data_IF_223192761143
#
_entry.id   IF_223192761143
#
_cell.length_a   1.000
_cell.length_b   1.000
_cell.length_c   1.000
_cell.angle_alpha   90.00
_cell.angle_beta   90.00
_cell.angle_gamma   90.00
#
_symmetry.space_group_name_H-M   'P 1'
#
loop_
_entity.id
_entity.type
_entity.pdbx_description
1 polymer ?
#
# COMPACT_ATOMS: atom_id res chain seq x y z
N UNK A 1 -2.24 -14.68 -12.76
CA UNK A 1 -1.12 -14.25 -12.56
C UNK A 1 -1.36 -13.12 -12.61
N UNK A 2 -1.98 -12.13 -12.04
CA UNK A 2 -2.86 -10.85 -11.95
C UNK A 2 -1.20 -9.81 -11.23
N UNK A 3 -1.27 -9.19 -11.87
CA UNK A 3 -0.21 -7.42 -11.22
C UNK A 3 -0.72 -6.10 -11.44
N UNK A 4 -0.16 -5.70 -10.45
CA UNK A 4 -0.48 -3.98 -10.19
C UNK A 4 1.10 -3.32 -10.16
N UNK A 5 1.00 -2.04 -11.13
CA UNK A 5 1.98 -1.12 -10.32
C UNK A 5 1.16 0.10 -9.97
N UNK A 6 1.59 0.72 -9.53
CA UNK A 6 1.79 2.45 -8.91
C UNK A 6 2.99 3.22 -8.83
N UNK A 7 3.11 4.48 -9.05
CA UNK A 7 4.02 5.65 -9.50
C UNK A 7 3.30 6.79 -8.49
N UNK A 8 4.28 6.96 -7.73
CA UNK A 8 3.36 8.34 -6.43
C UNK A 8 4.82 9.33 -6.19
N UNK A 9 4.53 10.75 -6.41
CA UNK A 9 5.46 11.53 -5.60
C UNK A 9 5.27 11.65 -4.18
N UNK A 10 6.58 11.62 -3.02
CA UNK A 10 6.08 11.62 -1.59
C UNK A 10 5.38 12.86 -1.14
N UNK A 11 5.60 14.00 -2.05
CA UNK A 11 5.12 14.88 -1.82
C UNK A 11 3.52 14.79 -1.83
N UNK A 12 2.97 14.35 -2.37
CA UNK A 12 1.43 14.21 -2.35
C UNK A 12 1.28 13.20 -1.05
N UNK A 13 1.63 12.77 -0.16
CA UNK A 13 1.77 12.31 0.95
C UNK A 13 1.88 13.04 2.35
N UNK A 14 2.88 14.05 1.54
CA UNK A 14 3.60 15.36 2.62
C UNK A 14 2.86 15.79 3.30
N UNK A 15 1.67 16.11 1.85
CA UNK A 15 0.40 17.42 2.60
C UNK A 15 0.05 16.60 3.21
N UNK A 16 -0.12 16.15 3.19
CA UNK A 16 -1.40 14.84 4.54
C UNK A 16 -0.86 14.68 5.79
N UNK A 17 0.55 14.57 6.15
CA UNK A 17 1.30 14.71 7.51
C UNK A 17 0.84 15.08 8.17
N UNK A 18 0.21 16.18 8.19
CA UNK A 18 -0.21 17.44 9.09
C UNK A 18 -1.46 17.25 9.57
N UNK A 19 -2.76 16.32 8.82
CA UNK A 19 -3.72 16.07 8.66
C UNK A 19 -3.86 14.40 9.49
N UNK A 20 -4.09 14.67 10.43
CA UNK A 20 -4.34 13.24 11.68
C UNK A 20 -5.43 12.92 11.21
N UNK A 21 -6.46 13.28 11.08
CA UNK A 21 -7.66 12.94 10.55
C UNK A 21 -7.65 12.46 9.17
N UNK A 22 -7.10 12.90 8.25
CA UNK A 22 -6.89 12.32 7.30
C UNK A 22 -6.03 11.02 6.79
N UNK A 23 -4.47 10.96 7.63
CA UNK A 23 -4.23 9.69 7.65
C UNK A 23 -4.47 8.77 8.42
N UNK A 24 -5.31 8.63 9.56
CA UNK A 24 -6.07 7.87 9.71
C UNK A 24 -7.19 7.13 9.43
N UNK A 25 -7.71 7.75 8.35
CA UNK A 25 -8.50 7.50 7.27
C UNK A 25 -7.83 6.45 6.16
N UNK A 26 -6.48 6.81 5.73
CA UNK A 26 -5.72 6.10 4.70
C UNK A 26 -5.22 5.02 5.19
N UNK A 27 -4.40 5.10 6.60
CA UNK A 27 -3.43 3.80 7.00
C UNK A 27 -4.32 3.59 8.13
N UNK A 28 -3.48 2.27 7.93
CA UNK A 28 -4.05 1.31 9.68
C UNK A 28 -3.14 1.59 10.93
N UNK A 29 -3.50 1.48 11.98
CA UNK A 29 -3.02 1.91 12.63
C UNK A 29 -1.15 1.16 13.11
N UNK A 30 -1.67 -0.30 12.29
CA UNK A 30 -0.03 -0.90 12.12
C UNK A 30 0.98 -0.24 11.27
N UNK A 31 0.38 0.39 9.87
CA UNK A 31 0.93 1.02 8.95
C UNK A 31 1.51 2.54 9.74
N UNK A 32 0.58 3.32 10.34
CA UNK A 32 1.42 4.25 11.06
C UNK A 32 1.99 4.16 12.00
N UNK A 33 2.20 3.16 12.76
CA UNK A 33 3.16 2.48 13.56
C UNK A 33 4.78 2.88 12.84
N UNK A 34 4.45 1.87 11.95
CA UNK A 34 5.96 1.90 11.23
C UNK A 34 6.59 3.02 11.19
N UNK A 35 5.94 4.45 11.41
CA UNK A 35 7.12 5.95 11.04
C UNK A 35 7.24 6.52 12.79
N UNK A 36 6.96 5.50 13.93
CA UNK A 36 6.88 6.13 15.00
C UNK A 36 8.54 6.78 15.61
N UNK A 37 9.20 7.31 15.85
CA UNK A 37 10.16 8.08 15.81
C UNK A 37 11.39 8.48 14.66
N UNK A 38 10.53 8.37 13.81
CA UNK A 38 11.47 8.49 12.37
C UNK A 38 11.44 10.06 12.42
N UNK A 39 12.56 10.57 11.40
CA UNK A 39 12.76 11.60 11.28
C UNK A 39 11.46 12.03 10.03
N UNK A 40 11.07 13.12 9.76
CA UNK A 40 10.39 13.65 9.19
C UNK A 40 10.37 13.12 7.72
N UNK A 41 11.76 12.87 6.81
CA UNK A 41 11.64 12.21 5.67
C UNK A 41 11.77 11.04 5.33
N UNK A 42 12.09 10.24 6.46
CA UNK A 42 12.06 8.97 6.75
C UNK A 42 10.28 8.67 6.85
N UNK A 43 9.82 9.18 7.62
CA UNK A 43 8.05 9.46 7.88
C UNK A 43 7.89 9.32 6.47
N UNK A 44 7.90 10.45 5.47
CA UNK A 44 7.06 10.64 4.29
C UNK A 44 7.23 9.71 3.29
N UNK A 45 8.97 9.52 3.30
CA UNK A 45 9.18 7.92 2.41
C UNK A 45 7.82 6.50 2.91
N UNK A 46 8.12 6.04 4.14
CA UNK A 46 7.71 4.91 4.36
C UNK A 46 5.53 5.57 3.49
N UNK A 47 5.21 6.26 4.44
CA UNK A 47 3.85 6.36 4.68
C UNK A 47 3.63 6.70 2.90
N UNK A 48 4.44 7.40 1.96
CA UNK A 48 4.49 7.30 0.46
C UNK A 48 4.75 5.92 -0.64
N UNK A 49 5.72 5.32 0.23
CA UNK A 49 5.52 3.76 0.12
C UNK A 49 4.62 2.93 0.23
N UNK A 50 3.84 3.20 1.71
CA UNK A 50 2.58 2.25 2.00
C UNK A 50 1.74 2.41 1.18
N UNK A 51 1.04 3.92 0.88
CA UNK A 51 0.47 4.20 0.19
C UNK A 51 0.67 3.59 -1.55
N UNK A 52 1.50 4.12 -2.08
CA UNK A 52 1.68 3.67 -3.79
C UNK A 52 1.95 1.74 -3.71
N UNK A 53 1.80 1.26 -2.37
CA UNK A 53 1.68 -0.23 -2.52
C UNK A 53 0.38 -1.02 -2.20
N UNK A 54 -0.19 0.31 -1.47
CA UNK A 54 -2.00 -0.20 -1.37
C UNK A 54 -2.76 -0.43 -3.02
N UNK A 55 -2.22 0.83 -3.41
CA UNK A 55 -2.31 1.37 -5.08
C UNK A 55 -2.16 0.28 -5.79
N UNK A 56 -0.81 -0.67 -5.73
CA UNK A 56 -0.53 -1.48 -6.37
C UNK A 56 -1.12 -2.87 -6.37
N UNK A 57 -1.49 -2.91 -5.07
CA UNK A 57 -2.52 -3.85 -4.79
C UNK A 57 -4.04 -4.16 -4.84
N UNK A 58 -4.39 -2.69 -4.99
CA UNK A 58 -5.80 -2.84 -5.58
C UNK A 58 -5.98 -2.92 -7.03
N UNK A 59 -4.65 -2.34 -7.87
CA UNK A 59 -4.68 -2.45 -8.84
C UNK A 59 -4.84 -3.91 -9.40
N UNK A 60 -3.86 -5.00 -8.73
CA UNK A 60 -3.47 -6.51 -9.10
C UNK A 60 -4.54 -7.44 -8.98
N UNK A 61 -5.61 -6.63 -7.83
CA UNK A 61 -7.30 -6.83 -7.61
C UNK A 61 -8.05 -6.94 -8.72
N UNK A 62 -7.45 -5.90 -9.97
CA UNK A 62 -8.15 -5.60 -10.82
C UNK A 62 -9.35 -4.38 -10.74
N UNK A 63 -9.42 -4.03 -9.57
CA UNK A 63 -10.73 -3.03 -9.27
C UNK A 63 -9.94 -1.44 -9.27
N UNK A 64 -8.74 -1.09 -9.01
CA UNK A 64 -8.25 0.00 -7.83
C UNK A 64 -9.16 0.77 -6.70
N UNK A 65 -8.66 1.78 -6.23
CA UNK A 65 -9.83 2.63 -5.12
C UNK A 65 -11.11 2.46 -5.61
N UNK A 66 -12.30 2.15 -4.75
CA UNK A 66 -13.59 2.15 -5.26
C UNK A 66 -14.42 2.90 -4.10
N UNK A 67 -15.54 3.38 -4.05
CA UNK A 67 -15.88 2.84 -3.00
C UNK A 67 -16.52 2.02 -2.03
N UNK A 68 -16.70 0.22 -2.86
CA UNK A 68 -16.02 -0.67 -2.37
C UNK A 68 -15.36 -1.30 -1.46
N UNK A 69 -14.28 -0.59 -1.93
CA UNK A 69 -12.68 -1.03 -1.32
C UNK A 69 -11.74 0.38 -1.29
N UNK A 70 -11.66 0.66 0.02
CA UNK A 70 -10.93 1.61 0.73
C UNK A 70 -9.49 1.37 0.68
N UNK A 71 -8.66 2.48 1.39
CA UNK A 71 -7.35 2.62 1.67
C UNK A 71 -7.18 1.85 3.18
N UNK A 72 -7.77 1.07 3.85
CA UNK A 72 -8.01 0.48 5.04
C UNK A 72 -8.49 -0.98 4.39
N UNK A 73 -8.90 -1.35 3.58
CA UNK A 73 -9.06 -2.44 3.04
C UNK A 73 -7.59 -3.55 2.67
N UNK A 74 -6.92 -2.64 2.55
CA UNK A 74 -5.41 -3.06 2.23
C UNK A 74 -4.79 -2.83 3.30
N UNK A 75 -4.02 -3.53 3.97
CA UNK A 75 -2.73 -2.97 4.94
C UNK A 75 -1.89 -3.86 4.24
N UNK A 76 -0.72 -2.83 4.55
CA UNK A 76 0.95 -2.74 4.03
C UNK A 76 1.91 -2.68 5.32
N UNK A 77 2.62 -3.93 5.54
CA UNK A 77 3.98 -3.62 5.84
C UNK A 77 4.78 -4.05 5.37
N UNK A 78 6.04 -3.09 5.16
CA UNK A 78 7.12 -2.91 4.46
C UNK A 78 8.42 -3.18 5.77
N UNK A 79 9.47 -3.54 4.96
CA UNK A 79 10.38 -3.42 5.78
C UNK A 79 11.55 -2.62 5.10
N UNK A 80 12.88 -2.47 6.02
CA UNK A 80 14.17 -1.89 5.35
C UNK A 80 14.77 -2.72 3.95
N UNK A 81 14.68 -3.70 3.50
CA UNK A 81 15.05 -4.23 2.51
C UNK A 81 14.08 -3.98 1.29
N UNK A 82 13.07 -2.90 1.28
CA UNK A 82 12.20 -3.18 0.26
C UNK A 82 11.17 -4.20 -0.06
N UNK A 83 11.07 -4.65 0.92
CA UNK A 83 10.04 -5.80 0.73
C UNK A 83 8.97 -5.25 1.66
N UNK A 84 7.50 -5.88 0.88
CA UNK A 84 6.55 -5.60 1.48
C UNK A 84 5.40 -6.72 1.52
N UNK A 85 4.92 -6.53 2.64
CA UNK A 85 3.58 -7.56 2.86
C UNK A 85 2.29 -7.18 2.40
N UNK A 86 1.58 -7.68 1.53
CA UNK A 86 0.08 -6.99 1.55
C UNK A 86 -0.94 -7.79 2.33
N UNK A 87 -2.10 -7.45 3.02
CA UNK A 87 -2.95 -8.26 3.82
C UNK A 87 -3.99 -7.78 3.48
N UNK A 88 -4.50 -8.17 2.48
CA UNK A 88 -6.12 -7.90 2.28
C UNK A 88 -7.30 -8.30 3.41
N UNK A 89 -7.79 -7.08 3.67
CA UNK A 89 -8.83 -6.77 4.81
C UNK A 89 -10.47 -6.79 4.11
N UNK A 90 -11.64 -6.69 5.05
CA UNK A 90 -12.93 -6.60 5.19
C UNK A 90 -13.12 -6.95 3.60
N UNK A 91 -13.72 -5.57 2.31
CA UNK A 91 -14.00 -5.74 1.11
C UNK A 91 -12.87 -6.50 0.50
N UNK A 92 -12.33 -6.18 0.41
CA UNK A 92 -10.66 -6.35 -0.73
C UNK A 92 -10.32 -7.77 -0.29
N UNK A 93 -10.49 -8.46 0.91
CA UNK A 93 -10.23 -9.59 1.35
C UNK A 93 -10.98 -10.64 0.31
N UNK A 94 -12.40 -10.24 0.87
CA UNK A 94 -13.51 -10.78 -0.43
C UNK A 94 -12.79 -11.19 -2.10
N UNK A 95 -12.64 -10.00 -2.42
CA UNK A 95 -12.40 -10.00 -3.80
C UNK A 95 -11.00 -11.02 -3.73
N UNK A 96 -10.25 -10.76 -2.92
CA UNK A 96 -8.91 -11.62 -3.06
C UNK A 96 -9.16 -13.37 -3.00
N UNK A 97 -10.10 -13.57 -1.87
CA UNK A 97 -10.84 -14.91 -1.56
C UNK A 97 -11.42 -15.18 -3.31
N UNK A 98 -12.28 -14.67 -3.67
CA UNK A 98 -12.51 -15.23 -5.12
C UNK A 98 -11.88 -15.26 -5.98
N UNK A 99 -10.85 -14.32 -5.98
CA UNK A 99 -9.78 -14.69 -7.26
C UNK A 99 -9.21 -15.82 -6.69
N UNK A 100 -9.23 -16.30 -5.76
CA UNK A 100 -8.49 -17.58 -5.12
C UNK A 100 -6.88 -16.91 -4.85
N UNK A 101 -6.77 -16.15 -4.92
CA UNK A 101 -4.86 -15.46 -4.38
C UNK A 101 -4.67 -16.29 -3.66
N UNK A 102 -3.32 -17.03 -3.64
CA UNK A 102 -2.87 -17.72 -2.86
C UNK A 102 -1.69 -16.77 -1.86
N UNK A 103 -1.13 -16.28 -3.13
CA UNK A 103 0.66 -15.91 -2.48
C UNK A 103 0.65 -14.45 -3.28
N UNK A 104 1.03 -13.14 -2.34
CA UNK A 104 1.01 -11.95 -2.90
C UNK A 104 2.54 -11.70 -2.48
N UNK A 105 3.31 -10.88 -3.61
CA UNK A 105 4.30 -10.57 -3.49
C UNK A 105 4.26 -9.01 -3.86
N UNK A 106 5.04 -8.41 -3.36
CA UNK A 106 5.41 -6.60 -2.85
C UNK A 106 6.68 -6.15 -2.77
N UNK A 107 7.38 -5.37 -4.18
CA UNK A 107 8.40 -4.41 -3.65
C UNK A 107 8.03 -2.90 -4.18
N UNK A 108 8.79 -2.25 -3.51
CA UNK A 108 8.74 -0.76 -4.13
C UNK A 108 10.43 -0.14 -4.22
N UNK A 109 10.69 0.93 -4.75
CA UNK A 109 11.52 1.51 -4.99
C UNK A 109 11.22 3.00 -5.04
N UNK A 110 12.35 3.53 -4.00
CA UNK A 110 12.57 5.28 -4.11
C UNK A 110 14.00 5.89 -4.39
N UNK A 111 13.49 6.97 -5.54
CA UNK A 111 14.04 7.19 -6.75
C UNK A 111 14.36 8.66 -6.87
N UNK A 112 14.85 9.90 -5.89
CA UNK A 112 14.65 10.96 -5.57
C UNK A 112 13.37 10.82 -5.21
N UNK A 113 12.62 11.67 -6.15
CA UNK A 113 11.21 12.14 -5.64
C UNK A 113 10.12 11.33 -6.52
N UNK A 114 10.42 10.10 -6.62
CA UNK A 114 9.39 9.26 -7.77
C UNK A 114 9.56 7.75 -6.35
N UNK A 115 9.02 7.36 -6.10
CA UNK A 115 8.54 5.94 -5.35
C UNK A 115 7.42 4.90 -6.69
N UNK A 116 7.89 3.60 -6.83
CA UNK A 116 7.53 3.06 -7.41
C UNK A 116 7.26 1.63 -6.85
N UNK A 117 5.82 1.44 -7.23
CA UNK A 117 5.31 0.21 -6.20
C UNK A 117 4.91 -1.32 -6.99
N UNK A 118 5.42 -2.39 -6.91
CA UNK A 118 4.88 -3.36 -7.91
C UNK A 118 4.00 -4.75 -7.12
N UNK A 119 2.96 -4.52 -7.07
CA UNK A 119 2.41 -6.12 -6.65
C UNK A 119 2.11 -7.15 -7.48
N UNK A 120 2.19 -8.92 -7.24
CA UNK A 120 1.67 -9.47 -7.91
C UNK A 120 0.89 -10.70 -6.59
N UNK A 121 -0.27 -11.10 -7.72
CA UNK A 121 -1.25 -12.05 -6.91
C UNK A 121 -0.91 -13.03 -7.85
N UNK A 122 -0.33 -14.47 -7.03
CA UNK A 122 -0.78 -15.39 -7.18
C UNK A 122 -2.26 -16.09 -7.39
N UNK A 123 -2.91 -16.54 -8.18
CA UNK A 123 -4.08 -16.85 -8.20
C UNK A 123 -4.07 -18.39 -8.33
N UNK A 124 -5.01 -19.35 -7.82
CA UNK A 124 -5.44 -20.87 -8.51
C UNK A 124 -5.88 -20.57 -9.98
N UNK A 125 -5.10 -21.53 -10.50
CA UNK A 125 -5.61 -21.88 -12.48
C UNK A 125 -6.78 -22.53 -12.13
#
# INVERSE_FOLDING_TARGET
MLIGIDILEPKKIEILLFKERILSRIFTQNELSLVTGCSYKKRVNILASVFAAKEAAVKALGTGFTDAIGTQDVQIIINENNEGKIEFLNTAKSFADELGVKKTHLTYSIEKNIIIAIAILEVKG
#
